data_IF_030885113179
#
_entry.id   IF_030885113179
#
_cell.length_a   1.000
_cell.length_b   1.000
_cell.length_c   1.000
_cell.angle_alpha   90.00
_cell.angle_beta   90.00
_cell.angle_gamma   90.00
#
_symmetry.space_group_name_H-M   'P 1'
#
loop_
_entity.id
_entity.type
_entity.pdbx_description
1 polymer ?
#
# COMPACT_ATOMS: atom_id res chain seq x y z
N UNK A 1 -42.69 4.48 5.24
CA UNK A 1 -41.39 4.73 4.94
C UNK A 1 -40.23 4.06 4.80
N UNK A 2 -39.82 3.07 3.68
CA UNK A 2 -38.75 2.80 3.50
C UNK A 2 -37.25 3.65 3.59
N UNK A 3 -36.51 3.34 4.46
CA UNK A 3 -35.56 4.40 5.11
C UNK A 3 -34.47 3.12 3.80
N UNK A 4 -34.23 4.27 2.91
CA UNK A 4 -33.02 3.54 1.40
C UNK A 4 -31.65 3.33 2.60
N UNK A 5 -31.07 2.32 2.91
CA UNK A 5 -29.87 1.95 3.14
C UNK A 5 -28.96 2.91 2.32
N UNK A 6 -28.44 3.41 2.77
CA UNK A 6 -27.41 4.19 2.04
C UNK A 6 -26.60 3.05 1.83
N UNK A 7 -26.30 2.87 0.05
CA UNK A 7 -25.67 1.93 -0.76
C UNK A 7 -24.15 2.16 -0.01
N UNK A 8 -23.85 1.21 0.25
CA UNK A 8 -22.33 1.01 0.80
C UNK A 8 -21.40 1.39 -0.84
N UNK A 9 -20.31 2.50 -0.36
CA UNK A 9 -19.85 2.95 -1.70
C UNK A 9 -18.82 1.43 -2.22
N UNK A 10 -18.65 1.35 -3.62
CA UNK A 10 -18.00 0.18 -4.40
C UNK A 10 -16.22 0.52 -4.66
N UNK A 11 -15.63 -0.21 -4.22
CA UNK A 11 -14.49 -0.36 -4.37
C UNK A 11 -14.13 -1.24 -5.12
N UNK A 12 -13.20 -0.86 -6.54
CA UNK A 12 -12.57 -1.62 -7.48
C UNK A 12 -11.39 -1.82 -7.11
N UNK A 13 -11.17 -3.21 -6.93
CA UNK A 13 -10.08 -3.69 -6.03
C UNK A 13 -8.90 -4.42 -7.36
N UNK A 14 -8.22 -4.07 -7.71
CA UNK A 14 -6.55 -4.76 -8.90
C UNK A 14 -6.83 -6.34 -8.53
N UNK A 15 -6.11 -7.18 -9.46
CA UNK A 15 -6.19 -8.55 -8.18
C UNK A 15 -4.84 -8.50 -9.22
N UNK A 16 -3.51 -9.67 -8.94
CA UNK A 16 -2.38 -10.30 -9.67
C UNK A 16 -3.15 -11.83 -10.16
N UNK A 17 -2.18 -12.12 -11.36
CA UNK A 17 -2.43 -12.77 -12.36
C UNK A 17 -1.28 -14.47 -11.53
N UNK A 18 -2.30 -15.42 -12.21
CA UNK A 18 -1.36 -16.29 -11.62
C UNK A 18 -1.60 -17.38 -12.70
N UNK A 19 -0.91 -18.44 -13.40
CA UNK A 19 -0.86 -18.85 -14.61
C UNK A 19 -0.56 -20.32 -14.12
N UNK A 20 -1.76 -21.36 -14.20
CA UNK A 20 -1.60 -22.98 -13.98
C UNK A 20 -1.52 -23.71 -15.10
N UNK A 21 -0.12 -24.86 -15.62
CA UNK A 21 -0.38 -24.82 -16.70
C UNK A 21 -1.05 -26.67 -16.54
N UNK A 22 -0.96 -27.43 -15.46
CA UNK A 22 -2.19 -28.17 -15.36
C UNK A 22 -2.66 -28.42 -14.12
N UNK A 23 -3.89 -29.15 -14.52
CA UNK A 23 -4.34 -30.23 -15.80
C UNK A 23 -4.64 -29.55 -17.01
N UNK A 24 -5.63 -28.14 -16.98
CA UNK A 24 -5.61 -27.23 -17.94
C UNK A 24 -4.67 -26.14 -17.64
N UNK A 25 -4.15 -25.23 -19.11
CA UNK A 25 -3.99 -24.17 -18.84
C UNK A 25 -5.05 -23.08 -18.60
N UNK A 26 -4.83 -22.21 -17.26
CA UNK A 26 -5.65 -21.27 -16.72
C UNK A 26 -5.06 -20.40 -16.04
N UNK A 27 -5.45 -18.85 -16.44
CA UNK A 27 -5.11 -17.83 -15.72
C UNK A 27 -6.01 -17.15 -14.83
N UNK A 28 -5.65 -17.78 -12.77
CA UNK A 28 -6.33 -17.13 -12.17
C UNK A 28 -6.44 -15.78 -11.88
N UNK A 29 -7.40 -15.08 -11.38
CA UNK A 29 -7.21 -13.82 -11.11
C UNK A 29 -7.26 -13.64 -9.43
N UNK A 30 -5.89 -12.97 -8.87
CA UNK A 30 -6.17 -13.59 -7.18
C UNK A 30 -6.19 -12.48 -6.80
N UNK A 31 -6.45 -12.34 -5.45
CA UNK A 31 -6.23 -11.19 -4.37
C UNK A 31 -6.32 -12.07 -3.32
N UNK A 32 -5.16 -11.01 -2.10
CA UNK A 32 -5.57 -11.51 -0.69
C UNK A 32 -6.75 -11.18 -0.26
N UNK A 33 -7.86 -11.83 0.54
CA UNK A 33 -8.81 -11.81 1.13
C UNK A 33 -8.88 -10.80 2.27
N UNK A 34 -7.88 -10.53 2.63
CA UNK A 34 -7.33 -9.38 3.54
C UNK A 34 -8.16 -8.10 3.22
N UNK A 35 -7.77 -7.87 1.66
CA UNK A 35 -8.30 -6.34 1.06
C UNK A 35 -9.79 -6.27 1.31
N UNK A 36 -10.30 -7.52 0.46
CA UNK A 36 -11.84 -7.32 0.86
C UNK A 36 -12.14 -7.45 2.30
N UNK A 37 -11.85 -7.78 3.43
CA UNK A 37 -12.06 -7.95 4.85
C UNK A 37 -11.86 -6.46 5.45
N UNK A 38 -10.65 -5.51 4.90
CA UNK A 38 -10.65 -4.16 5.48
C UNK A 38 -11.40 -3.48 4.75
N UNK A 39 -11.88 -3.64 4.00
CA UNK A 39 -12.66 -2.48 3.07
C UNK A 39 -14.07 -2.63 3.52
N UNK A 40 -14.64 -4.12 3.86
CA UNK A 40 -15.68 -4.62 4.40
C UNK A 40 -15.74 -3.88 5.67
N UNK A 41 -14.69 -3.98 6.23
CA UNK A 41 -14.42 -3.55 7.96
C UNK A 41 -14.51 -2.59 8.48
N UNK A 42 -14.11 -0.95 7.30
CA UNK A 42 -14.47 0.13 7.34
C UNK A 42 -15.74 0.89 6.20
N UNK A 43 -17.02 -0.30 6.28
CA UNK A 43 -18.29 -0.25 5.49
C UNK A 43 -17.73 0.08 4.19
N UNK A 44 -17.16 -0.65 3.38
CA UNK A 44 -17.08 -0.17 1.55
C UNK A 44 -17.20 -1.29 1.51
N UNK A 45 -17.66 -1.48 -0.02
CA UNK A 45 -18.41 -2.73 -0.94
C UNK A 45 -16.47 -3.23 -1.46
N UNK A 46 -16.28 -4.35 -1.51
CA UNK A 46 -15.34 -4.95 -2.84
C UNK A 46 -15.63 -5.61 -3.95
N UNK A 47 -15.10 -4.98 -4.97
CA UNK A 47 -15.64 -5.78 -6.16
C UNK A 47 -13.99 -6.15 -7.16
N UNK A 48 -13.81 -7.68 -7.66
CA UNK A 48 -12.58 -8.07 -7.70
C UNK A 48 -12.46 -7.71 -9.35
N UNK A 49 -11.35 -7.02 -9.54
CA UNK A 49 -11.04 -6.55 -11.10
C UNK A 49 -10.13 -7.42 -11.93
N UNK A 50 -10.48 -8.64 -12.44
CA UNK A 50 -9.26 -9.13 -13.45
C UNK A 50 -8.11 -8.05 -14.05
N UNK A 51 -6.85 -8.52 -14.53
CA UNK A 51 -6.33 -7.63 -15.59
C UNK A 51 -7.45 -8.00 -17.38
N UNK A 52 -7.33 -6.83 -17.42
CA UNK A 52 -8.18 -7.02 -18.34
C UNK A 52 -7.06 -5.81 -19.72
N UNK A 53 -7.69 -6.25 -21.19
CA UNK A 53 -6.65 -4.79 -22.05
C UNK A 53 -7.32 -3.35 -21.18
N UNK A 54 -6.02 -2.95 -21.64
CA UNK A 54 -5.79 -1.79 -20.74
C UNK A 54 -7.16 -0.87 -21.74
N UNK A 55 -7.35 -0.82 -22.33
CA UNK A 55 -8.51 0.21 -23.23
C UNK A 55 -9.84 -0.20 -22.76
N UNK A 56 -10.31 -1.24 -21.91
CA UNK A 56 -11.30 -1.82 -20.96
C UNK A 56 -11.38 -0.63 -19.87
N UNK A 57 -10.18 -0.34 -19.33
CA UNK A 57 -10.42 0.11 -17.66
C UNK A 57 -11.38 0.91 -17.46
N UNK A 58 -11.35 2.27 -18.22
CA UNK A 58 -12.41 3.15 -18.10
C UNK A 58 -13.67 2.62 -18.27
N UNK A 59 -14.46 1.84 -18.23
CA UNK A 59 -15.17 0.95 -18.54
C UNK A 59 -15.50 -0.08 -17.16
N UNK A 60 -14.81 -0.09 -16.66
CA UNK A 60 -14.64 -0.73 -15.39
C UNK A 60 -14.79 0.43 -14.20
N UNK A 61 -15.15 1.65 -14.38
CA UNK A 61 -14.93 2.86 -13.58
C UNK A 61 -16.76 2.87 -13.08
N UNK A 62 -17.46 2.43 -14.46
CA UNK A 62 -19.02 2.50 -13.94
C UNK A 62 -19.20 2.00 -13.11
N UNK A 63 -19.94 2.98 -11.74
CA UNK A 63 -21.04 2.41 -11.04
C UNK A 63 -19.97 1.84 -9.88
N UNK A 64 -18.84 2.45 -9.92
CA UNK A 64 -17.21 2.55 -9.04
C UNK A 64 -17.39 3.73 -7.90
N UNK A 65 -16.85 4.11 -6.85
CA UNK A 65 -16.94 5.15 -6.21
C UNK A 65 -15.59 5.39 -5.96
N UNK A 66 -14.72 4.19 -6.04
CA UNK A 66 -13.36 4.24 -5.67
C UNK A 66 -12.43 3.33 -6.62
N UNK A 67 -11.10 3.43 -6.19
CA UNK A 67 -10.42 2.31 -6.96
C UNK A 67 -9.23 1.63 -5.56
N UNK A 68 -8.88 0.87 -5.41
CA UNK A 68 -7.84 -0.05 -4.43
C UNK A 68 -6.55 -0.57 -5.23
N UNK A 69 -5.48 -0.19 -5.44
CA UNK A 69 -4.54 -1.08 -6.20
C UNK A 69 -3.77 -1.82 -5.41
N UNK A 70 -3.91 -3.16 -5.22
CA UNK A 70 -3.51 -3.98 -4.36
C UNK A 70 -2.10 -4.67 -4.57
N UNK A 71 -1.23 -5.10 -3.59
CA UNK A 71 0.08 -5.70 -3.91
C UNK A 71 0.48 -6.61 -5.11
N UNK A 72 1.72 -7.22 -5.46
CA UNK A 72 1.88 -7.64 -6.23
C UNK A 72 3.51 -7.75 -6.62
N UNK A 73 3.85 -8.47 -8.12
CA UNK A 73 5.06 -8.49 -8.86
C UNK A 73 5.71 -7.15 -9.04
N UNK A 74 6.65 -6.89 -9.28
CA UNK A 74 7.41 -5.91 -9.90
C UNK A 74 7.04 -5.02 -11.15
N UNK A 75 7.09 -3.58 -11.18
CA UNK A 75 6.60 -3.22 -12.26
C UNK A 75 7.47 -3.05 -13.35
N UNK A 76 7.14 -2.86 -14.45
CA UNK A 76 8.05 -3.12 -15.82
C UNK A 76 9.04 -1.68 -15.52
N UNK A 77 10.24 -1.72 -15.74
CA UNK A 77 11.28 -0.44 -15.46
C UNK A 77 11.45 0.48 -17.00
N UNK A 78 10.71 -0.30 -18.20
CA UNK A 78 10.24 0.09 -19.17
C UNK A 78 9.22 1.42 -18.61
N UNK A 79 8.25 1.34 -17.59
CA UNK A 79 7.37 1.98 -17.66
C UNK A 79 7.66 3.48 -17.07
N UNK A 80 8.90 4.08 -16.24
CA UNK A 80 9.70 4.45 -15.88
C UNK A 80 10.79 5.01 -16.45
N UNK A 81 11.40 4.76 -17.81
CA UNK A 81 12.27 4.80 -18.68
C UNK A 81 13.64 4.31 -18.02
N UNK A 82 13.25 3.05 -17.78
CA UNK A 82 14.98 2.75 -17.34
C UNK A 82 14.81 0.68 -17.83
N UNK A 83 15.98 0.28 -17.82
CA UNK A 83 16.41 -0.86 -18.20
C UNK A 83 16.63 -1.58 -16.95
N UNK A 84 15.79 -2.70 -17.28
CA UNK A 84 15.92 -3.52 -16.00
C UNK A 84 17.49 -4.37 -15.45
N UNK A 85 17.40 -4.06 -14.20
CA UNK A 85 18.15 -4.46 -13.32
C UNK A 85 18.54 -5.96 -13.29
N UNK A 86 19.91 -7.06 -12.51
CA UNK A 86 20.16 -7.47 -12.29
C UNK A 86 19.10 -8.41 -11.53
N UNK A 87 18.62 -7.75 -10.45
CA UNK A 87 17.89 -8.22 -9.39
C UNK A 87 16.11 -7.82 -9.40
N UNK A 88 15.71 -7.69 -10.63
CA UNK A 88 14.31 -7.43 -11.21
C UNK A 88 13.65 -9.03 -11.17
N UNK A 89 12.45 -8.81 -9.89
CA UNK A 89 11.49 -9.99 -10.24
C UNK A 89 10.60 -10.15 -11.19
N UNK A 90 9.61 -10.51 -10.63
CA UNK A 90 8.68 -10.89 -11.83
C UNK A 90 7.92 -10.11 -12.09
N UNK A 91 7.79 -9.21 -13.44
CA UNK A 91 7.15 -8.25 -14.23
C UNK A 91 5.68 -8.97 -14.90
N UNK A 92 4.65 -8.48 -14.53
CA UNK A 92 3.48 -8.77 -15.46
C UNK A 92 3.14 -7.38 -16.16
N UNK A 93 3.41 -7.21 -17.56
CA UNK A 93 3.26 -6.41 -18.50
C UNK A 93 1.59 -5.85 -18.54
N UNK A 94 1.10 -7.19 -18.80
CA UNK A 94 -0.51 -6.80 -18.84
C UNK A 94 -0.75 -6.02 -18.10
N UNK A 95 -0.68 -6.52 -17.24
CA UNK A 95 -1.48 -5.79 -15.10
C UNK A 95 -0.67 -4.37 -15.42
N UNK A 96 0.65 -4.88 -15.92
CA UNK A 96 0.78 -2.67 -15.30
C UNK A 96 0.15 -1.97 -16.78
N UNK A 97 -0.06 -2.23 -17.89
CA UNK A 97 -0.64 -1.70 -18.83
C UNK A 97 -2.62 -1.08 -18.40
N UNK A 98 -3.31 -2.25 -18.12
CA UNK A 98 -4.29 -1.96 -17.24
C UNK A 98 -4.07 -0.94 -16.18
N UNK A 99 -3.29 -1.52 -15.03
CA UNK A 99 -3.61 -0.57 -13.87
C UNK A 99 -3.30 0.68 -13.96
N UNK A 100 -2.18 1.36 -15.11
CA UNK A 100 -1.91 2.34 -14.95
C UNK A 100 -2.88 2.91 -16.27
N UNK A 101 -3.90 2.69 -17.46
CA UNK A 101 -4.59 2.86 -17.78
C UNK A 101 -6.04 3.41 -17.25
N UNK A 102 -6.40 2.15 -15.98
CA UNK A 102 -7.19 2.39 -15.00
C UNK A 102 -6.72 3.68 -13.89
N UNK A 103 -5.68 4.09 -13.50
CA UNK A 103 -5.27 4.93 -12.35
C UNK A 103 -5.22 6.57 -13.39
N UNK A 104 -5.08 6.78 -14.23
CA UNK A 104 -5.53 7.89 -15.77
C UNK A 104 -6.81 7.95 -15.32
N UNK A 105 -7.85 6.81 -16.14
CA UNK A 105 -9.07 7.28 -15.67
C UNK A 105 -10.15 7.46 -14.58
N UNK A 106 -9.48 6.94 -13.38
CA UNK A 106 -9.84 7.18 -11.99
C UNK A 106 -9.33 8.86 -12.08
N UNK A 107 -8.68 9.10 -12.12
CA UNK A 107 -7.91 10.61 -12.23
C UNK A 107 -8.72 11.14 -12.78
N UNK A 108 -8.55 11.15 -13.87
CA UNK A 108 -10.34 12.18 -14.89
C UNK A 108 -11.35 11.83 -14.36
N UNK A 109 -11.82 11.08 -13.22
CA UNK A 109 -13.61 10.99 -13.28
C UNK A 109 -13.14 11.50 -12.08
N UNK A 110 -12.18 12.13 -11.16
CA UNK A 110 -12.00 12.18 -9.32
C UNK A 110 -12.44 11.48 -8.36
N UNK A 111 -11.93 9.80 -8.79
CA UNK A 111 -12.27 8.78 -7.99
C UNK A 111 -11.36 9.15 -6.81
N UNK A 112 -11.54 9.22 -5.86
CA UNK A 112 -10.64 8.04 -4.56
C UNK A 112 -9.88 6.70 -4.77
N UNK A 113 -8.39 6.77 -4.30
CA UNK A 113 -7.96 6.04 -4.84
C UNK A 113 -6.79 5.61 -3.64
N UNK A 114 -6.63 4.09 -2.96
CA UNK A 114 -6.10 3.83 -2.42
C UNK A 114 -4.84 3.05 -2.92
N UNK A 115 -3.33 3.18 -2.78
CA UNK A 115 -2.26 2.35 -3.28
C UNK A 115 -2.05 1.35 -2.09
N UNK A 116 -1.32 0.22 -2.45
CA UNK A 116 -1.02 -0.68 -1.13
C UNK A 116 0.10 -1.55 -1.97
N UNK A 117 1.46 -1.80 -1.26
CA UNK A 117 2.88 -2.08 -1.93
C UNK A 117 3.36 -1.60 -3.12
N UNK A 118 2.80 -2.68 -4.38
CA UNK A 118 3.19 -2.37 -5.06
C UNK A 118 2.44 -1.24 -6.00
N UNK A 119 1.39 -0.91 -5.46
CA UNK A 119 -0.05 0.11 -5.36
C UNK A 119 0.59 1.81 -5.08
N UNK A 120 1.50 1.43 -4.43
CA UNK A 120 2.09 3.37 -3.95
C UNK A 120 3.13 3.18 -5.45
N UNK A 121 3.63 1.92 -5.75
CA UNK A 121 4.88 2.50 -6.90
C UNK A 121 4.27 2.37 -8.33
N UNK A 122 3.02 1.88 -8.44
CA UNK A 122 2.10 1.79 -9.44
C UNK A 122 1.90 3.02 -9.44
N UNK A 123 1.40 4.12 -8.43
CA UNK A 123 0.94 5.72 -8.20
C UNK A 123 2.18 6.01 -8.49
N UNK A 124 2.94 6.17 -8.37
CA UNK A 124 3.94 7.00 -8.25
C UNK A 124 4.55 6.77 -10.30
N UNK A 125 4.56 5.68 -10.50
CA UNK A 125 5.31 6.13 -12.15
C UNK A 125 3.90 6.21 -12.89
N UNK A 126 2.65 5.98 -12.74
CA UNK A 126 1.19 6.70 -13.06
C UNK A 126 1.61 8.01 -12.89
N UNK A 127 2.24 8.60 -12.32
CA UNK A 127 2.25 10.36 -11.97
C UNK A 127 3.09 11.05 -12.63
N UNK A 128 4.39 9.95 -13.12
CA UNK A 128 5.74 10.45 -13.37
C UNK A 128 6.92 10.17 -12.60
N UNK A 129 7.04 9.61 -11.53
CA UNK A 129 7.70 8.97 -10.72
C UNK A 129 8.83 7.74 -11.40
N UNK A 130 9.36 7.56 -10.52
CA UNK A 130 10.44 6.71 -10.61
C UNK A 130 10.29 5.54 -9.18
N UNK A 131 11.14 4.08 -9.71
CA UNK A 131 11.13 3.20 -7.91
C UNK A 131 12.75 2.53 -8.47
N UNK A 132 12.77 2.58 -7.30
CA UNK A 132 14.32 1.36 -6.96
C UNK A 132 13.77 -0.23 -7.01
N UNK A 133 14.49 -0.43 -8.64
CA UNK A 133 14.32 -1.57 -8.60
C UNK A 133 14.26 -3.15 -7.50
N UNK A 134 15.52 -2.75 -6.45
CA UNK A 134 15.75 -3.71 -5.67
C UNK A 134 16.56 -2.84 -4.72
N UNK A 135 16.09 -2.31 -3.58
CA UNK A 135 16.33 -1.79 -2.25
C UNK A 135 17.60 -2.45 -2.13
N UNK A 136 18.29 -3.63 -1.69
CA UNK A 136 19.49 -3.73 -1.35
C UNK A 136 20.30 -3.54 -2.25
N UNK A 137 20.37 -3.33 -3.58
CA UNK A 137 21.50 -2.38 -4.00
C UNK A 137 21.64 -1.07 -4.36
N UNK A 138 20.66 -0.58 -2.48
CA UNK A 138 20.54 0.85 -2.64
C UNK A 138 21.86 1.51 -1.76
N UNK A 139 22.98 2.08 -1.79
CA UNK A 139 23.81 2.60 0.04
C UNK A 139 23.04 2.49 1.01
N UNK A 140 23.13 1.90 2.24
CA UNK A 140 22.46 2.67 3.41
C UNK A 140 20.86 2.15 3.73
N UNK A 141 20.10 0.97 2.69
CA UNK A 141 19.19 0.72 2.89
C UNK A 141 19.26 -0.46 3.79
N UNK A 142 17.86 -1.09 4.87
CA UNK A 142 18.12 -2.18 5.42
C UNK A 142 17.43 -3.08 4.81
N UNK A 143 17.05 -4.25 5.39
CA UNK A 143 16.02 -5.50 5.13
C UNK A 143 14.25 -4.63 4.84
N UNK A 144 13.89 -4.94 3.84
CA UNK A 144 12.28 -4.23 3.37
C UNK A 144 11.77 -5.57 3.29
N UNK A 145 12.49 -7.14 3.13
CA UNK A 145 11.68 -7.70 2.71
C UNK A 145 11.37 -8.83 3.49
N UNK A 146 10.76 -8.52 4.64
CA UNK A 146 10.61 -9.56 6.14
C UNK A 146 9.84 -10.50 6.19
N UNK A 147 9.83 -11.49 5.66
CA UNK A 147 8.65 -12.49 5.04
C UNK A 147 8.64 -13.45 6.37
N UNK A 148 9.53 -13.35 7.26
CA UNK A 148 9.40 -14.56 8.14
C UNK A 148 8.69 -14.19 9.54
N UNK A 149 8.30 -12.91 9.45
CA UNK A 149 7.60 -12.30 10.39
C UNK A 149 5.67 -12.36 10.82
N UNK A 150 5.25 -13.46 9.62
CA UNK A 150 3.66 -13.81 9.60
C UNK A 150 2.66 -12.38 9.72
N UNK A 151 3.05 -11.38 8.89
CA UNK A 151 2.53 -9.98 9.50
C UNK A 151 2.94 -8.99 10.46
N UNK A 152 3.65 -8.96 11.40
CA UNK A 152 3.71 -8.56 12.63
C UNK A 152 4.34 -7.42 12.48
N UNK A 153 3.72 -6.18 12.72
CA UNK A 153 4.97 -5.05 12.48
C UNK A 153 6.31 -4.85 12.88
N UNK A 154 6.95 -4.59 12.48
CA UNK A 154 8.19 -4.80 13.31
C UNK A 154 9.16 -3.31 12.17
N UNK A 155 9.00 -2.32 11.89
CA UNK A 155 9.34 -1.47 10.68
C UNK A 155 8.91 -0.40 11.07
N UNK A 156 9.31 0.36 11.77
CA UNK A 156 9.54 1.93 11.82
C UNK A 156 9.08 3.24 10.77
N UNK A 157 7.99 3.57 10.44
CA UNK A 157 8.43 4.27 10.12
C UNK A 157 7.74 5.88 10.33
N UNK A 158 8.51 7.24 10.06
CA UNK A 158 8.14 8.62 10.40
C UNK A 158 7.28 9.42 9.72
N UNK A 159 6.31 9.51 9.98
CA UNK A 159 4.96 10.20 9.30
C UNK A 159 5.50 12.09 9.86
N UNK A 160 5.06 12.43 7.90
CA UNK A 160 5.30 13.79 8.54
C UNK A 160 4.23 14.65 8.09
N UNK A 161 3.77 15.40 9.18
CA UNK A 161 2.54 16.49 9.42
C UNK A 161 3.04 17.55 8.40
N UNK A 162 1.63 18.17 7.91
CA UNK A 162 0.25 17.45 7.94
C UNK A 162 0.16 16.92 6.48
N UNK A 163 -0.56 15.76 7.24
CA UNK A 163 -0.68 14.50 6.51
C UNK A 163 -2.15 14.22 6.82
N UNK A 164 -2.88 13.44 6.41
CA UNK A 164 -3.92 12.21 6.27
C UNK A 164 -3.47 11.34 7.50
N UNK A 165 -2.64 10.50 7.39
CA UNK A 165 -1.74 9.80 8.11
C UNK A 165 -1.52 10.10 9.69
N UNK A 166 -1.10 10.75 9.54
CA UNK A 166 -0.49 11.62 10.57
C UNK A 166 -1.37 11.84 11.83
N UNK A 167 -2.37 12.61 11.34
CA UNK A 167 -4.01 13.14 11.78
C UNK A 167 -4.64 12.07 12.37
N UNK A 168 -4.70 10.54 11.43
CA UNK A 168 -5.37 9.77 11.61
C UNK A 168 -4.60 8.94 13.00
N UNK A 169 -3.49 8.66 12.71
CA UNK A 169 -2.49 7.75 13.40
C UNK A 169 -2.38 8.69 15.06
N UNK A 170 -2.55 10.30 14.95
CA UNK A 170 -2.59 11.11 16.30
C UNK A 170 -1.03 10.92 16.98
N UNK A 171 0.21 10.69 15.66
CA UNK A 171 1.71 10.22 16.18
C UNK A 171 2.35 10.47 15.13
N UNK A 172 3.42 10.65 15.61
CA UNK A 172 4.85 11.35 14.48
C UNK A 172 5.26 9.92 13.79
N UNK A 173 5.50 8.64 13.93
CA UNK A 173 5.86 7.37 13.68
C UNK A 173 5.06 6.63 14.25
N UNK A 174 4.97 4.98 13.58
CA UNK A 174 4.31 4.16 13.38
C UNK A 174 4.99 2.65 13.12
N UNK A 175 4.68 1.92 13.65
CA UNK A 175 5.34 0.36 13.39
C UNK A 175 4.46 -0.45 12.30
N UNK A 176 5.01 -0.50 11.18
CA UNK A 176 4.30 -1.52 10.15
C UNK A 176 5.05 -2.88 9.84
N UNK A 177 4.62 -3.60 8.95
CA UNK A 177 5.24 -4.41 8.71
C UNK A 177 5.42 -4.20 7.10
N UNK A 178 6.77 -5.32 6.74
CA UNK A 178 7.80 -5.13 5.57
C UNK A 178 7.41 -6.00 4.59
N UNK A 179 7.20 -6.18 3.27
CA UNK A 179 7.65 -7.36 2.26
C UNK A 179 7.16 -6.89 1.38
N UNK A 180 8.51 -5.71 0.91
CA UNK A 180 8.88 -5.41 -0.07
C UNK A 180 10.24 -5.66 -0.61
N UNK A 181 11.16 -5.54 -2.04
CA UNK A 181 12.29 -5.15 -2.22
C UNK A 181 12.59 -4.12 -3.15
N UNK A 182 11.48 -3.40 -3.82
CA UNK A 182 11.05 -2.27 -4.38
C UNK A 182 10.36 -0.67 -3.46
N UNK A 183 11.19 0.06 -4.30
CA UNK A 183 10.01 1.39 -3.62
C UNK A 183 10.10 2.26 -4.32
N UNK A 184 9.59 3.49 -4.28
CA UNK A 184 9.37 4.94 -4.89
C UNK A 184 10.83 5.35 -4.69
N UNK A 185 11.78 5.72 -6.18
CA UNK A 185 12.81 6.40 -5.78
C UNK A 185 12.57 7.52 -5.85
N UNK A 186 12.00 8.63 -6.86
CA UNK A 186 11.72 10.05 -7.30
C UNK A 186 10.20 9.90 -6.90
N UNK A 187 9.47 10.65 -6.02
CA UNK A 187 8.56 10.74 -6.18
C UNK A 187 8.03 11.91 -6.90
N UNK A 188 6.56 11.68 -7.70
CA UNK A 188 6.43 12.51 -8.68
C UNK A 188 5.87 13.68 -8.45
N UNK A 189 5.76 14.69 -9.09
CA UNK A 189 5.30 16.05 -8.67
C UNK A 189 3.64 16.23 -8.72
N UNK A 190 3.16 16.81 -8.19
CA UNK A 190 1.76 16.50 -7.19
C UNK A 190 1.57 16.05 -6.07
N UNK A 191 2.58 15.14 -5.88
CA UNK A 191 2.93 14.26 -4.37
C UNK A 191 3.47 14.69 -3.08
N UNK A 192 2.74 14.19 -2.51
CA UNK A 192 4.04 14.13 -0.98
C UNK A 192 4.16 13.41 -0.25
N UNK A 193 6.05 12.98 0.04
CA UNK A 193 5.80 12.13 0.93
C UNK A 193 5.51 12.59 2.24
N UNK A 194 4.89 11.53 2.50
CA UNK A 194 3.98 11.72 4.00
C UNK A 194 4.60 10.31 4.99
N UNK A 195 5.69 9.67 4.56
CA UNK A 195 6.13 8.63 5.31
C UNK A 195 7.11 8.12 5.19
N UNK A 196 8.31 8.32 6.01
CA UNK A 196 9.52 7.27 5.77
C UNK A 196 10.26 6.49 6.84
N UNK A 197 11.05 5.50 6.30
CA UNK A 197 11.65 4.81 7.27
C UNK A 197 12.70 5.85 7.41
N UNK A 198 13.49 4.87 8.57
CA UNK A 198 14.80 5.97 9.26
C UNK A 198 15.85 5.47 8.05
N UNK A 199 15.97 4.91 7.02
CA UNK A 199 16.96 4.39 6.21
C UNK A 199 16.80 5.51 4.70
N UNK A 200 15.56 6.18 4.99
CA UNK A 200 14.99 7.13 4.13
C UNK A 200 14.03 6.44 3.23
N UNK A 201 13.29 5.61 3.03
CA UNK A 201 12.79 4.52 1.96
C UNK A 201 11.84 5.71 1.86
N UNK A 202 10.79 5.79 1.12
CA UNK A 202 9.70 6.21 1.01
C UNK A 202 8.95 5.51 1.17
N UNK A 203 7.33 5.60 2.21
CA UNK A 203 6.60 4.32 2.70
C UNK A 203 5.20 4.76 2.85
N UNK A 204 5.21 6.02 2.54
CA UNK A 204 3.64 6.96 1.86
C UNK A 204 3.97 8.07 0.86
N UNK A 205 2.91 7.80 0.05
CA UNK A 205 2.26 9.14 -0.56
C UNK A 205 1.29 9.77 -0.43
N UNK A 206 1.03 10.98 -0.43
CA UNK A 206 -0.35 11.98 -0.39
C UNK A 206 -0.77 12.61 -1.66
N UNK A 207 -1.95 12.68 -2.46
CA UNK A 207 -1.77 13.74 -3.60
C UNK A 207 -1.95 15.03 -3.38
N UNK A 208 -1.04 16.14 -3.39
CA UNK A 208 -0.92 17.68 -3.10
C UNK A 208 -2.75 18.36 -3.58
N UNK A 209 -3.60 17.32 -4.47
CA UNK A 209 -4.83 18.28 -4.88
C UNK A 209 -5.84 17.56 -5.35
N UNK A 210 -6.81 17.98 -6.01
CA UNK A 210 -7.44 16.96 -6.99
C UNK A 210 -8.48 15.93 -6.06
N UNK A 211 -8.43 14.74 -6.08
CA UNK A 211 -9.26 13.70 -6.00
C UNK A 211 -8.31 13.34 -4.90
N UNK A 212 -8.49 12.60 -3.68
CA UNK A 212 -8.23 12.22 -2.69
C UNK A 212 -7.51 10.63 -3.19
N UNK A 213 -6.18 10.56 -3.29
CA UNK A 213 -5.03 9.55 -3.32
C UNK A 213 -4.45 9.51 -2.22
N UNK A 214 -4.05 8.58 -1.63
CA UNK A 214 -3.49 7.62 -0.56
C UNK A 214 -2.66 6.68 -0.85
N UNK A 215 -1.06 6.49 -0.68
CA UNK A 215 -0.38 5.19 -1.17
C UNK A 215 0.41 4.58 0.13
N UNK A 216 0.70 3.53 0.01
CA UNK A 216 1.38 3.52 1.20
C UNK A 216 2.10 1.34 0.80
N UNK A 217 3.37 1.99 1.39
CA UNK A 217 4.25 0.78 0.81
C UNK A 217 4.08 -0.25 2.14
N UNK A 218 4.20 -0.40 3.12
CA UNK A 218 3.69 -1.65 3.66
C UNK A 218 2.15 -2.42 3.41
N UNK A 219 1.97 -3.49 4.18
CA UNK A 219 0.28 -3.86 4.24
C UNK A 219 -0.44 -4.04 5.30
N UNK A 220 -1.36 -2.90 5.34
CA UNK A 220 -2.24 -3.07 6.13
C UNK A 220 -3.14 -3.66 6.81
N UNK A 221 -3.37 -4.08 5.30
CA UNK A 221 -4.60 -5.14 4.98
C UNK A 221 -3.76 -6.67 5.73
N UNK A 222 -2.89 -6.79 6.08
CA UNK A 222 -2.49 -8.24 6.51
C UNK A 222 -2.31 -7.97 8.35
N UNK A 223 -1.66 -6.59 8.97
CA UNK A 223 -1.75 -6.74 10.09
C UNK A 223 -3.00 -5.85 10.81
N UNK A 224 -4.02 -5.51 10.28
CA UNK A 224 -4.95 -5.19 10.99
C UNK A 224 -5.91 -6.03 11.92
N UNK A 225 -5.80 -7.33 11.51
CA UNK A 225 -6.47 -8.21 12.26
C UNK A 225 -6.18 -8.46 13.88
N UNK A 226 -4.83 -8.27 13.81
CA UNK A 226 -3.89 -8.39 15.15
C UNK A 226 -3.73 -6.80 15.54
N UNK A 227 -3.89 -5.63 14.66
CA UNK A 227 -3.39 -4.23 15.12
C UNK A 227 -4.16 -3.68 14.55
N UNK A 228 -5.76 -3.27 15.53
CA UNK A 228 -6.54 -2.74 14.74
C UNK A 228 -5.94 -1.45 13.75
N UNK A 229 -5.25 -0.56 14.51
CA UNK A 229 -4.53 0.68 14.36
C UNK A 229 -4.10 0.61 13.01
N UNK A 230 -3.54 -0.23 11.98
CA UNK A 230 -3.45 -0.58 10.83
C UNK A 230 -4.36 -0.34 9.74
N UNK A 231 -6.08 -0.47 9.89
CA UNK A 231 -6.54 -0.20 9.22
C UNK A 231 -6.59 1.19 8.92
N UNK A 232 -5.91 2.47 9.78
CA UNK A 232 -6.23 3.87 9.51
C UNK A 232 -5.96 4.13 7.56
N UNK A 233 -5.56 3.81 6.93
CA UNK A 233 -5.23 3.96 5.68
C UNK A 233 -6.33 3.63 4.90
N UNK A 234 -7.38 2.32 5.42
CA UNK A 234 -8.48 2.23 4.96
C UNK A 234 -9.73 3.02 5.35
N UNK A 235 -9.63 3.74 6.68
CA UNK A 235 -10.27 4.26 7.01
C UNK A 235 -10.26 6.09 6.35
N UNK A 236 -8.76 6.02 6.36
CA UNK A 236 -8.77 7.51 5.26
C UNK A 236 -9.49 7.67 3.94
N UNK A 237 -9.10 6.43 3.57
CA UNK A 237 -10.21 6.16 2.18
C UNK A 237 -11.21 6.40 2.33
N UNK A 238 -12.33 5.24 3.03
CA UNK A 238 -14.03 5.32 3.37
C UNK A 238 -13.86 6.41 3.43
N UNK A 239 -13.32 7.26 4.44
CA UNK A 239 -13.85 8.84 4.54
C UNK A 239 -13.61 9.57 3.70
N UNK A 240 -12.77 9.41 2.29
CA UNK A 240 -12.83 9.79 1.51
C UNK A 240 -14.17 10.00 0.35
N UNK A 241 -14.71 8.87 0.24
CA UNK A 241 -15.47 7.96 -0.01
C UNK A 241 -17.24 8.66 0.47
N UNK A 242 -17.04 9.27 1.69
CA UNK A 242 -18.21 9.80 2.33
C UNK A 242 -18.77 8.94 3.49
N UNK A 243 -17.92 7.80 4.08
CA UNK A 243 -18.31 6.72 4.86
C UNK A 243 -17.93 7.32 6.38
N UNK A 244 -18.77 7.74 6.95
CA UNK A 244 -18.19 7.76 8.56
C UNK A 244 -17.72 6.75 9.37
N UNK A 245 -16.40 6.73 9.66
CA UNK A 245 -16.04 5.34 10.06
C UNK A 245 -15.83 5.57 11.59
N UNK A 246 -15.82 4.97 12.51
CA UNK A 246 -15.42 4.91 13.86
C UNK A 246 -14.98 3.80 14.21
N UNK A 247 -13.71 4.08 14.00
CA UNK A 247 -12.88 2.90 14.38
C UNK A 247 -11.86 2.90 15.27
N UNK A 248 -11.93 2.96 16.80
CA UNK A 248 -11.01 2.66 17.56
C UNK A 248 -9.69 2.32 17.44
N UNK A 249 -8.77 3.10 17.07
CA UNK A 249 -7.47 3.13 17.25
C UNK A 249 -6.42 3.28 17.73
N UNK A 250 -7.34 3.49 18.92
CA UNK A 250 -6.19 4.36 20.49
C UNK A 250 -5.51 2.71 20.68
N UNK A 251 -5.60 1.85 19.86
CA UNK A 251 -4.95 0.28 20.91
C UNK A 251 -3.62 0.58 19.62
N UNK A 252 -2.31 0.18 20.59
CA UNK A 252 -1.04 0.08 20.04
C UNK A 252 -0.22 0.86 18.87
N UNK A 253 -0.52 1.94 19.33
CA UNK A 253 1.22 3.22 18.92
C UNK A 253 2.10 2.27 19.74
N UNK A 254 2.67 1.44 19.26
CA UNK A 254 3.66 0.57 20.06
C UNK A 254 5.02 1.53 20.37
N UNK A 255 4.79 2.35 21.79
CA UNK A 255 6.49 2.88 21.91
C UNK A 255 7.12 2.14 21.61
N UNK A 256 7.99 2.90 21.05
CA UNK A 256 9.59 1.79 21.08
C UNK A 256 10.05 1.31 22.50
N UNK A 257 10.27 0.26 23.22
CA UNK A 257 10.53 0.19 24.47
C UNK A 257 12.34 0.54 24.13
N UNK A 258 13.36 1.22 24.43
CA UNK A 258 14.15 1.63 23.96
C UNK A 258 14.98 0.57 24.76
N UNK A 259 15.73 -0.94 24.02
CA UNK A 259 16.76 -0.96 24.57
C UNK A 259 17.77 -0.64 25.34
N UNK A 260 17.86 -0.66 27.11
CA UNK A 260 18.50 -0.26 27.66
C UNK A 260 19.79 -1.21 27.60
N UNK A 261 20.71 -1.12 26.93
CA UNK A 261 21.68 -2.03 27.66
C UNK A 261 22.70 -1.53 28.69
N UNK A 262 22.23 -2.01 29.59
CA UNK A 262 22.71 -1.61 30.84
C UNK A 262 24.43 -2.85 30.67
N UNK A 263 25.51 -2.15 30.43
CA UNK A 263 26.73 -2.50 30.78
C UNK A 263 27.02 -2.30 32.24
N UNK A 264 26.52 -3.56 33.13
CA UNK A 264 26.73 -3.87 34.25
C UNK A 264 27.88 -4.26 34.30
N UNK A 265 29.76 -3.80 34.54
CA UNK A 265 30.78 -4.20 35.02
C UNK A 265 30.41 -4.31 36.89
N UNK A 266 30.70 -5.54 36.97
CA UNK A 266 31.01 -6.46 37.76
C UNK A 266 31.94 -7.14 38.36
N UNK A 267 33.38 -7.20 38.91
CA UNK A 267 34.85 -7.63 38.97
C UNK A 267 34.56 -8.85 39.65
N UNK A 268 35.16 -9.61 40.13
CA UNK A 268 36.13 -10.11 41.07
C UNK A 268 35.33 -11.06 42.16
N UNK A 269 35.35 -12.05 42.72
CA UNK A 269 36.99 -12.76 43.72
C UNK A 269 36.31 -14.21 43.65
N UNK A 270 37.53 -14.68 43.46
CA UNK A 270 37.63 -15.99 44.20
C UNK A 270 36.87 -16.93 45.19
N UNK A 271 37.38 -18.02 45.09
CA UNK A 271 37.37 -19.42 46.09
C UNK A 271 37.86 -20.81 45.56
#
# INVERSE_FOLDING_TARGET
MRVRASARPRVLVTTSQSARERPLRRIDALTGQNYASALVRTGLLPTMAPTLPAELAPALLDGVDGVLFSGGVDIDPARFGQRPSRNLGVVDQERDAFELALYHAARERGLPMLGICRGIQLVAVAAGGTVHQHLQDVPGTHQHEQRDRGGDPLHTVRLTAPSVLADLFGADSVTVNSYHHQAVDAPPDGYRVTARTHDGVVEALEADGGSFVLAVQWHPEMAFPRHPAQLVPFVAFARALGVDVDVDVSVDVGVGVGLGVDAGAGAAEAG
#
